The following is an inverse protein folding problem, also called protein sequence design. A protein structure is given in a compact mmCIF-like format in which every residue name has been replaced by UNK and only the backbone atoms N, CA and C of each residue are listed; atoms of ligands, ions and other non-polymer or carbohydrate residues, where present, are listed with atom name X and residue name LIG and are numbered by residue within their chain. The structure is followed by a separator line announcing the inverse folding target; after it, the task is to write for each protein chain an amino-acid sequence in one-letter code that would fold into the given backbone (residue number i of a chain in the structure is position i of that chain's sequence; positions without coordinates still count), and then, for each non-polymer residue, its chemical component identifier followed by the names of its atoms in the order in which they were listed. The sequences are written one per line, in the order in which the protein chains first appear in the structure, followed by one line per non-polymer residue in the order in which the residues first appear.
data_IF_824273609605
#
_entry.id   IF_824273609605
#
_cell.length_a   1.000
_cell.length_b   1.000
_cell.length_c   1.000
_cell.angle_alpha   90.00
_cell.angle_beta   90.00
_cell.angle_gamma   90.00
#
_symmetry.space_group_name_H-M   'P 1'
#
loop_
_entity.id
_entity.type
_entity.pdbx_description
1 polymer ?
#
# COMPACT_ATOMS: atom_id res chain seq x y z
N UNK A 1 6.25 5.93 -2.79
CA UNK A 1 5.32 5.52 -2.42
C UNK A 1 5.17 4.81 -0.74
N UNK A 2 5.75 3.24 -0.68
CA UNK A 2 5.60 2.60 0.29
C UNK A 2 6.24 3.07 1.81
N UNK A 3 7.38 3.54 1.33
CA UNK A 3 7.52 4.60 2.85
C UNK A 3 6.51 5.92 3.24
N UNK A 4 6.55 6.67 1.75
CA UNK A 4 5.24 7.64 2.20
C UNK A 4 3.53 7.14 2.55
N UNK A 5 3.22 6.03 2.77
CA UNK A 5 2.25 5.65 3.56
C UNK A 5 2.53 4.89 4.41
N UNK A 6 3.43 4.62 4.93
CA UNK A 6 4.35 4.44 6.42
C UNK A 6 4.17 5.39 7.43
N UNK A 7 4.74 6.56 6.19
CA UNK A 7 4.80 7.90 7.16
C UNK A 7 4.06 8.66 7.41
N UNK A 8 2.72 8.25 7.01
CA UNK A 8 0.97 8.38 6.93
C UNK A 8 0.65 7.32 8.07
N UNK A 9 0.83 6.56 8.26
CA UNK A 9 0.30 5.09 9.69
C UNK A 9 -0.01 4.59 8.37
N UNK A 10 0.17 4.17 6.92
CA UNK A 10 -0.55 3.02 6.48
C UNK A 10 0.59 1.97 6.18
N UNK A 11 0.54 0.63 6.83
CA UNK A 11 1.57 -0.43 6.21
C UNK A 11 1.10 -0.96 4.81
N UNK A 12 2.23 -1.00 4.23
CA UNK A 12 1.97 -1.61 2.76
C UNK A 12 3.02 -2.60 2.73
N UNK A 13 3.04 -3.52 1.87
CA UNK A 13 4.02 -4.70 1.42
C UNK A 13 4.40 -3.43 0.02
N UNK A 14 5.91 -3.89 -0.90
CA UNK A 14 6.30 -3.31 -1.70
C UNK A 14 7.13 -4.59 -1.96
N UNK A 15 6.70 -5.18 -3.58
CA UNK A 15 6.87 -5.67 -4.72
C UNK A 15 7.99 -5.17 -5.22
N UNK A 16 9.61 -5.74 -5.56
CA UNK A 16 10.49 -4.87 -6.12
C UNK A 16 11.44 -5.71 -6.95
N UNK A 17 12.09 -5.56 -8.27
CA UNK A 17 12.78 -6.42 -8.60
C UNK A 17 14.48 -6.95 -7.49
N UNK A 18 14.70 -7.78 -7.80
CA UNK A 18 14.11 -8.83 -8.56
C UNK A 18 12.94 -9.85 -8.72
N UNK A 19 12.10 -9.64 -7.14
CA UNK A 19 11.24 -10.34 -6.53
C UNK A 19 9.62 -10.44 -7.71
N UNK A 20 10.20 -9.43 -8.49
CA UNK A 20 8.98 -8.67 -10.27
C UNK A 20 9.62 -9.00 -11.37
N UNK A 21 9.09 -10.52 -12.32
CA UNK A 21 9.78 -10.34 -13.26
C UNK A 21 9.69 -9.19 -14.64
N UNK A 22 8.93 -9.01 -14.44
CA UNK A 22 8.65 -7.65 -15.59
C UNK A 22 9.27 -6.31 -14.78
N UNK A 23 10.29 -6.29 -14.19
CA UNK A 23 10.62 -5.34 -13.39
C UNK A 23 9.72 -3.75 -12.73
N UNK A 24 8.47 -3.97 -12.58
CA UNK A 24 7.81 -3.25 -12.61
C UNK A 24 7.52 -3.24 -10.89
N UNK A 25 7.72 -2.05 -10.16
CA UNK A 25 7.01 -2.42 -8.75
C UNK A 25 6.26 -1.97 -8.48
N UNK A 26 5.34 -2.51 -7.10
CA UNK A 26 4.10 -2.64 -7.17
C UNK A 26 3.67 -2.20 -5.67
N UNK A 27 2.74 -1.45 -5.61
CA UNK A 27 2.66 -2.00 -3.70
C UNK A 27 1.89 -3.40 -3.67
N UNK A 28 1.57 -4.11 -2.73
CA UNK A 28 0.89 -5.68 -2.09
C UNK A 28 0.10 -5.06 -0.54
N UNK A 29 -1.54 -4.81 -1.65
CA UNK A 29 -2.53 -4.70 -0.10
C UNK A 29 -2.82 -6.00 0.41
N UNK A 30 -2.94 -6.28 1.71
CA UNK A 30 -3.69 -7.23 2.09
C UNK A 30 -4.80 -7.03 2.84
N UNK A 31 -5.43 -7.60 2.41
CA UNK A 31 -7.30 -7.86 2.78
C UNK A 31 -7.23 -8.83 4.35
N UNK A 32 -8.27 -8.06 4.87
CA UNK A 32 -8.42 -9.21 6.27
C UNK A 32 -9.80 -8.80 6.45
N UNK A 33 -10.64 -9.68 7.16
CA UNK A 33 -11.87 -10.00 7.44
C UNK A 33 -12.07 -9.22 8.55
N UNK A 34 -11.08 -8.38 9.47
CA UNK A 34 -11.93 -7.67 10.66
C UNK A 34 -11.56 -6.44 10.26
N UNK A 35 -11.16 -5.61 9.13
CA UNK A 35 -11.18 -4.37 8.58
C UNK A 35 -12.34 -3.96 8.33
N UNK A 36 -12.97 -2.71 9.64
CA UNK A 36 -14.06 -1.37 8.92
C UNK A 36 -14.08 -0.95 7.48
N UNK A 37 -14.82 -0.57 7.19
CA UNK A 37 -15.61 0.53 6.39
C UNK A 37 -14.40 1.38 5.99
N UNK A 38 -14.45 2.44 7.19
CA UNK A 38 -13.50 3.30 7.62
C UNK A 38 -12.14 3.22 7.28
N UNK A 39 -11.80 2.12 7.97
CA UNK A 39 -10.25 1.56 7.70
C UNK A 39 -9.86 1.73 6.08
N UNK A 40 -10.81 0.78 5.72
CA UNK A 40 -10.44 0.66 4.07
C UNK A 40 -10.58 2.27 3.37
N UNK A 41 -11.50 2.96 3.72
CA UNK A 41 -11.25 4.31 3.23
C UNK A 41 -10.41 5.15 3.61
N UNK A 42 -10.04 4.97 4.42
CA UNK A 42 -8.74 5.49 5.32
C UNK A 42 -7.38 5.69 4.30
N UNK A 43 -7.26 4.06 4.04
CA UNK A 43 -6.50 3.27 3.41
C UNK A 43 -6.12 3.77 1.75
N UNK A 44 -7.45 3.97 1.72
CA UNK A 44 -7.42 4.44 -0.09
C UNK A 44 -7.11 6.07 -0.01
N UNK A 45 -7.21 6.78 1.06
CA UNK A 45 -7.23 8.13 0.34
C UNK A 45 -5.87 8.50 1.22
N UNK A 46 -4.76 7.52 1.82
CA UNK A 46 -3.86 7.39 2.22
C UNK A 46 -3.04 7.18 1.08
N UNK A 47 -3.42 5.96 0.41
CA UNK A 47 -2.80 5.88 -1.05
C UNK A 47 -2.82 6.45 -1.86
N UNK A 48 -3.95 7.32 -2.31
CA UNK A 48 -4.14 8.14 -3.39
C UNK A 48 -3.16 9.66 -2.84
N UNK A 49 -3.15 9.97 -1.23
CA UNK A 49 -2.68 11.08 -1.15
C UNK A 49 -1.14 10.88 -1.47
N UNK A 50 -0.39 9.74 -1.03
CA UNK A 50 1.03 9.62 -1.03
C UNK A 50 2.00 8.97 -2.56
N UNK A 51 0.76 9.03 -3.30
CA UNK A 51 1.16 8.35 -4.99
C UNK A 51 2.32 9.53 -5.55
N UNK A 52 3.33 8.61 -5.98
CA UNK A 52 4.57 9.45 -6.66
C UNK A 52 4.19 10.15 -7.54
#
# INVERSE_FOLDING_TARGET
WAADCRAAGLSVGCFRPPSVPDGISRLRLTARGDLSGEQIERAVRVIGDTRP
#
